data_IF_138837044819
#
_entry.id   IF_138837044819
#
_cell.length_a   1.000
_cell.length_b   1.000
_cell.length_c   1.000
_cell.angle_alpha   90.00
_cell.angle_beta   90.00
_cell.angle_gamma   90.00
#
_symmetry.space_group_name_H-M   'P 1'
#
loop_
_entity.id
_entity.type
_entity.pdbx_description
1 polymer ?
#
# COMPACT_ATOMS: atom_id res chain seq x y z
N UNK A 1 11.76 22.61 -14.85
CA UNK A 1 10.88 21.39 -14.86
C UNK A 1 11.44 20.39 -14.92
N UNK A 2 11.44 18.96 -13.92
CA UNK A 2 12.57 18.07 -14.52
C UNK A 2 11.38 17.02 -15.22
N UNK A 3 12.01 16.40 -16.21
CA UNK A 3 11.55 15.74 -16.97
C UNK A 3 11.53 13.94 -17.33
N UNK A 4 11.48 13.05 -18.01
CA UNK A 4 11.85 11.49 -17.68
C UNK A 4 11.33 11.36 -19.36
N UNK A 5 12.35 10.49 -19.98
CA UNK A 5 12.17 9.60 -21.78
C UNK A 5 11.95 8.34 -21.10
N UNK A 6 10.72 8.00 -21.66
CA UNK A 6 9.72 6.89 -21.88
C UNK A 6 9.36 6.19 -22.78
N UNK A 7 9.97 5.21 -23.03
CA UNK A 7 9.70 5.05 -24.87
C UNK A 7 9.77 5.87 -26.21
N UNK A 8 11.03 6.65 -25.78
CA UNK A 8 11.11 7.51 -26.58
C UNK A 8 10.38 9.16 -26.82
N UNK A 9 9.75 8.86 -25.48
CA UNK A 9 8.65 10.13 -25.51
C UNK A 9 9.19 10.81 -24.06
N UNK A 10 9.17 12.20 -24.25
CA UNK A 10 9.46 13.23 -22.49
C UNK A 10 8.29 13.40 -22.43
N UNK A 11 8.19 13.15 -21.20
CA UNK A 11 6.58 13.71 -20.03
C UNK A 11 7.67 14.85 -18.89
N UNK A 12 6.57 15.04 -18.71
CA UNK A 12 7.40 16.30 -16.71
C UNK A 12 5.62 15.32 -16.05
N UNK A 13 5.99 16.47 -14.94
CA UNK A 13 4.69 15.19 -14.07
C UNK A 13 3.66 15.53 -14.39
N UNK A 14 2.66 16.69 -15.36
CA UNK A 14 2.07 16.70 -15.53
C UNK A 14 1.37 16.15 -16.90
N UNK A 15 1.93 15.82 -17.90
CA UNK A 15 2.19 15.01 -19.13
C UNK A 15 2.14 13.51 -18.56
N UNK A 16 2.96 12.87 -17.66
CA UNK A 16 3.05 11.70 -17.48
C UNK A 16 1.94 11.25 -16.53
N UNK A 17 1.00 12.44 -15.99
CA UNK A 17 0.23 11.93 -14.88
C UNK A 17 -1.50 12.09 -15.88
N UNK A 18 -1.17 12.40 -17.34
CA UNK A 18 -2.23 12.54 -17.98
C UNK A 18 -2.08 11.20 -19.08
N UNK A 19 -0.88 10.14 -19.15
CA UNK A 19 -0.41 9.41 -20.39
C UNK A 19 -1.61 8.15 -20.07
N UNK A 20 -2.06 7.95 -21.42
CA UNK A 20 -3.54 7.17 -21.48
C UNK A 20 -2.56 5.70 -21.18
N UNK A 21 -1.93 5.38 -21.16
CA UNK A 21 -1.17 4.12 -21.28
C UNK A 21 -0.69 3.24 -19.93
N UNK A 22 -1.20 2.40 -19.54
CA UNK A 22 -0.92 2.53 -18.16
C UNK A 22 0.62 2.11 -18.17
N UNK A 23 1.46 1.57 -18.61
CA UNK A 23 2.81 0.49 -18.46
C UNK A 23 3.40 2.05 -18.56
N UNK A 24 2.99 2.92 -19.52
CA UNK A 24 4.31 3.89 -18.95
C UNK A 24 4.31 4.60 -17.43
N UNK A 25 3.07 4.88 -17.29
CA UNK A 25 2.79 5.50 -15.52
C UNK A 25 3.34 4.38 -14.76
N UNK A 26 3.35 3.14 -15.10
CA UNK A 26 4.19 2.16 -14.47
C UNK A 26 5.86 2.32 -14.13
N UNK A 27 6.01 2.75 -15.52
CA UNK A 27 7.43 2.68 -15.81
C UNK A 27 7.85 3.97 -15.07
N UNK A 28 7.22 4.98 -15.10
CA UNK A 28 7.57 6.38 -14.32
C UNK A 28 7.31 6.36 -12.72
N UNK A 29 6.60 5.11 -12.34
CA UNK A 29 6.65 4.66 -10.70
C UNK A 29 7.97 4.23 -11.03
N UNK A 30 8.45 3.11 -11.50
CA UNK A 30 9.71 2.36 -11.31
C UNK A 30 10.66 3.13 -11.52
N UNK A 31 10.51 4.13 -12.65
CA UNK A 31 12.04 5.18 -12.18
C UNK A 31 11.88 6.36 -11.39
N UNK A 32 10.61 6.03 -10.07
CA UNK A 32 10.46 7.29 -8.79
C UNK A 32 10.09 8.18 -9.68
N UNK A 33 9.71 8.83 -10.49
CA UNK A 33 9.17 10.08 -11.35
C UNK A 33 7.91 10.06 -11.19
N UNK A 34 7.80 11.39 -10.88
CA UNK A 34 6.33 12.44 -10.45
C UNK A 34 5.20 11.68 -9.31
N UNK A 35 5.90 10.77 -8.38
CA UNK A 35 5.50 9.83 -7.83
C UNK A 35 4.29 10.49 -7.10
N UNK A 36 4.40 11.64 -6.54
CA UNK A 36 3.36 12.92 -5.64
C UNK A 36 2.19 12.75 -6.31
N UNK A 37 1.93 12.60 -7.79
CA UNK A 37 1.29 12.92 -8.41
C UNK A 37 0.67 11.90 -9.18
N UNK A 38 1.34 10.78 -9.41
CA UNK A 38 1.05 9.48 -9.59
C UNK A 38 0.23 9.01 -8.45
N UNK A 39 0.57 8.97 -7.38
CA UNK A 39 -0.21 8.76 -5.81
C UNK A 39 -1.83 8.94 -6.08
N UNK A 40 -2.41 9.67 -7.02
CA UNK A 40 -4.44 10.33 -7.42
C UNK A 40 -3.94 9.86 -8.60
N UNK A 41 -3.33 8.10 -9.63
CA UNK A 41 -3.83 8.00 -10.35
C UNK A 41 -4.92 6.97 -11.19
N UNK A 42 -5.89 7.45 -11.92
CA UNK A 42 -7.07 6.56 -11.85
C UNK A 42 -6.89 5.24 -11.87
N UNK A 43 -5.70 4.57 -12.03
CA UNK A 43 -5.46 3.02 -12.03
C UNK A 43 -4.73 2.64 -10.65
N UNK A 44 -5.60 1.78 -10.10
CA UNK A 44 -5.68 0.84 -8.70
C UNK A 44 -4.06 0.57 -8.69
N UNK A 45 -3.91 -0.03 -9.76
CA UNK A 45 -2.32 -0.71 -10.06
C UNK A 45 -1.23 0.33 -10.11
N UNK A 46 -1.38 1.62 -10.69
CA UNK A 46 -0.30 2.67 -10.46
C UNK A 46 0.14 2.83 -9.22
N UNK A 47 -1.43 3.51 -8.52
CA UNK A 47 -1.47 4.10 -6.98
C UNK A 47 -0.83 2.55 -6.13
N UNK A 48 -0.94 1.25 -6.47
CA UNK A 48 -0.38 0.21 -5.63
C UNK A 48 1.14 0.40 -5.55
N UNK A 49 1.72 0.22 -7.13
CA UNK A 49 3.11 0.71 -7.23
C UNK A 49 3.68 1.91 -6.82
N UNK A 50 3.08 3.22 -6.69
CA UNK A 50 3.65 4.06 -5.56
C UNK A 50 3.44 3.70 -4.02
N UNK A 51 2.44 3.43 -3.90
CA UNK A 51 2.54 2.50 -2.36
C UNK A 51 3.86 1.65 -1.76
N UNK A 52 4.02 0.86 -3.31
CA UNK A 52 5.40 0.00 -3.13
C UNK A 52 6.41 0.81 -2.65
N UNK A 53 6.76 2.09 -3.25
CA UNK A 53 7.64 2.77 -2.91
C UNK A 53 8.03 3.92 -1.64
N UNK A 54 6.74 3.49 -1.16
CA UNK A 54 6.91 3.77 0.62
C UNK A 54 6.16 5.45 0.78
N UNK A 55 5.75 5.65 -0.41
CA UNK A 55 4.70 7.52 -1.10
C UNK A 55 3.38 7.16 -0.60
N UNK A 56 2.66 8.37 0.15
CA UNK A 56 1.50 8.79 -0.20
C UNK A 56 0.53 8.10 0.84
N UNK A 57 1.03 7.09 1.84
CA UNK A 57 0.45 6.46 2.57
C UNK A 57 -0.90 6.51 3.34
N UNK A 58 -0.49 7.73 3.65
CA UNK A 58 -1.70 8.36 4.47
C UNK A 58 -3.06 8.59 3.64
N UNK A 59 -2.64 9.37 2.22
CA UNK A 59 -3.72 9.18 1.29
C UNK A 59 -4.36 7.69 1.07
N UNK A 60 -3.44 6.79 0.83
CA UNK A 60 -4.01 6.13 0.22
C UNK A 60 -3.93 4.67 1.09
N UNK A 61 -4.44 5.14 2.50
CA UNK A 61 -4.69 4.02 3.44
C UNK A 61 -5.92 4.17 3.24
N UNK A 62 -7.08 4.95 2.93
CA UNK A 62 -7.97 5.37 3.18
C UNK A 62 -8.63 4.63 0.90
N UNK A 63 -8.32 4.24 0.13
CA UNK A 63 -8.20 4.02 -0.59
C UNK A 63 -9.26 3.36 -1.48
N UNK A 64 -10.19 3.01 -1.84
CA UNK A 64 -11.35 2.65 -2.78
C UNK A 64 -10.65 1.06 -2.98
N UNK A 65 -9.63 0.81 -3.37
CA UNK A 65 -9.35 -0.15 -4.17
C UNK A 65 -8.51 -1.03 -2.74
N UNK A 66 -9.17 -2.30 -1.93
CA UNK A 66 -8.16 -2.93 -0.89
C UNK A 66 -6.97 -3.44 -1.28
N UNK A 67 -6.51 -3.74 -2.56
CA UNK A 67 -5.19 -4.18 -2.94
C UNK A 67 -3.95 -3.25 -2.75
N UNK A 68 -4.77 -1.43 -2.81
CA UNK A 68 -3.96 -0.80 -2.66
C UNK A 68 -3.68 -0.65 -1.10
N UNK A 69 -4.48 -0.79 -0.12
CA UNK A 69 -4.11 -0.74 1.02
C UNK A 69 -3.55 -1.91 1.95
N UNK A 70 -4.29 -2.76 1.30
CA UNK A 70 -2.96 -3.90 1.21
C UNK A 70 -1.91 -3.46 0.78
N UNK A 71 -1.42 -2.87 -0.22
CA UNK A 71 0.19 -2.94 -0.28
C UNK A 71 0.52 -1.75 0.45
N UNK A 72 -0.41 -0.65 0.92
CA UNK A 72 0.25 0.43 1.86
C UNK A 72 0.48 -0.62 3.57
N UNK A 73 -0.37 -1.45 3.61
CA UNK A 73 0.01 -2.51 5.14
C UNK A 73 0.94 -3.00 4.77
N UNK A 74 1.62 -3.72 3.46
CA UNK A 74 2.61 -3.97 3.26
C UNK A 74 3.90 -3.56 4.23
N UNK A 75 3.73 -2.02 3.12
CA UNK A 75 4.87 -1.42 3.13
C UNK A 75 5.61 -0.06 3.95
N UNK A 76 4.27 0.21 4.39
CA UNK A 76 4.23 1.19 6.01
C UNK A 76 5.18 1.35 6.61
N UNK A 77 6.05 2.53 7.27
CA UNK A 77 6.80 2.39 8.29
C UNK A 77 5.96 3.47 9.28
N UNK A 78 4.75 3.72 9.35
CA UNK A 78 4.08 4.05 10.02
C UNK A 78 2.62 3.18 10.16
N UNK A 79 3.34 3.44 12.13
CA UNK A 79 2.63 2.64 13.47
C UNK A 79 0.73 2.95 13.20
N UNK A 80 0.79 4.62 12.72
CA UNK A 80 -0.46 5.34 12.70
C UNK A 80 -1.64 5.03 11.57
N UNK A 81 -0.59 4.09 10.27
CA UNK A 81 -0.94 4.10 8.80
C UNK A 81 -1.34 2.56 9.13
N UNK A 82 -1.02 1.88 10.19
CA UNK A 82 -1.04 0.63 10.33
C UNK A 82 -2.62 0.16 11.54
N UNK A 83 -2.72 1.10 12.62
CA UNK A 83 -4.09 1.76 13.05
C UNK A 83 -5.23 1.52 12.86
N UNK A 84 -4.83 2.00 11.26
CA UNK A 84 -6.12 2.17 10.50
C UNK A 84 -6.75 0.94 9.76
N UNK A 85 -5.50 0.24 9.34
CA UNK A 85 -5.48 -0.96 8.45
C UNK A 85 -5.79 -1.90 9.38
N UNK A 86 -5.44 -2.22 10.85
CA UNK A 86 -5.83 -2.95 11.55
C UNK A 86 -7.43 -3.38 11.36
N UNK A 87 -8.05 -2.78 11.14
CA UNK A 87 -9.85 -2.26 11.73
C UNK A 87 -10.08 -2.30 9.98
N UNK A 88 -9.24 -2.46 8.94
CA UNK A 88 -9.99 -2.62 7.31
C UNK A 88 -11.18 -3.59 7.50
N UNK A 89 -12.19 -3.26 6.26
CA UNK A 89 -13.12 -3.97 5.86
C UNK A 89 -12.74 -4.81 5.36
N UNK A 90 -11.68 -4.95 4.63
CA UNK A 90 -11.13 -6.17 3.71
C UNK A 90 -10.25 -6.89 4.48
N UNK A 91 -10.50 -8.21 4.54
CA UNK A 91 -9.65 -9.57 5.24
C UNK A 91 -8.79 -9.32 4.99
N UNK A 92 -8.00 -9.66 3.66
CA UNK A 92 -6.92 -10.16 3.01
C UNK A 92 -5.75 -8.29 3.48
N UNK A 93 -6.42 -7.21 3.99
CA UNK A 93 -5.81 -6.07 4.63
C UNK A 93 -5.07 -6.55 5.81
N UNK A 94 -6.30 -7.02 6.42
CA UNK A 94 -6.22 -7.17 7.95
C UNK A 94 -5.54 -8.46 8.53
N UNK A 95 -5.21 -9.12 7.48
CA UNK A 95 -4.37 -10.62 7.26
C UNK A 95 -2.72 -10.35 7.21
N UNK A 96 -2.50 -9.07 6.44
CA UNK A 96 -1.50 -8.47 5.88
C UNK A 96 -1.05 -7.35 7.06
N UNK A 97 -1.46 -7.09 7.91
CA UNK A 97 -1.39 -6.41 8.97
C UNK A 97 -1.08 -7.27 9.85
N UNK A 98 -1.94 -8.70 10.69
CA UNK A 98 -1.64 -9.40 11.67
C UNK A 98 0.24 -10.11 11.33
N UNK A 99 0.10 -10.19 9.96
CA UNK A 99 1.27 -11.26 9.61
C UNK A 99 2.41 -10.04 9.67
N UNK A 100 2.65 -8.78 9.78
CA UNK A 100 3.70 -8.16 10.11
C UNK A 100 3.75 -7.84 11.70
N UNK A 101 3.07 -8.94 12.99
CA UNK A 101 2.97 -8.53 13.69
C UNK A 101 2.13 -7.76 14.83
N UNK A 102 1.58 -6.80 13.71
CA UNK A 102 1.09 -5.46 13.85
C UNK A 102 -0.38 -6.14 14.60
N UNK A 103 -0.98 -4.77 15.59
CA UNK A 103 -2.16 -4.86 16.28
C UNK A 103 -2.66 -6.69 17.11
N UNK A 104 -1.80 -7.54 17.10
CA UNK A 104 -2.77 -8.67 17.42
C UNK A 104 -3.56 -9.05 18.27
N UNK A 105 -3.36 -8.16 19.53
CA UNK A 105 -4.40 -8.19 20.72
C UNK A 105 -5.70 -7.42 20.02
N UNK A 106 -6.33 -7.03 19.00
CA UNK A 106 -7.15 -6.41 18.55
C UNK A 106 -7.89 -7.50 17.62
N UNK A 107 -6.86 -7.88 16.49
CA UNK A 107 -6.76 -9.60 16.07
C UNK A 107 -7.14 -10.32 16.21
N UNK A 108 -7.07 -10.89 17.73
CA UNK A 108 -7.33 -11.86 18.21
C UNK A 108 -8.59 -12.99 18.06
N UNK A 109 -9.53 -12.00 18.18
CA UNK A 109 -11.18 -12.11 17.82
C UNK A 109 -11.50 -11.51 16.42
N UNK A 110 -11.01 -11.79 15.23
CA UNK A 110 -10.95 -11.01 14.04
C UNK A 110 -12.28 -12.41 13.26
N UNK A 111 -12.79 -12.04 12.95
CA UNK A 111 -14.05 -12.83 12.33
C UNK A 111 -13.48 -13.64 11.25
N UNK A 112 -12.34 -13.42 10.62
CA UNK A 112 -11.48 -14.51 10.23
C UNK A 112 -11.09 -15.33 10.69
N UNK A 113 -11.01 -16.64 10.91
CA UNK A 113 -10.47 -17.71 11.84
C UNK A 113 -9.01 -17.50 11.33
N UNK A 114 -8.22 -17.45 10.41
CA UNK A 114 -7.05 -17.71 9.71
C UNK A 114 -6.33 -16.31 10.54
N UNK A 115 -6.52 -15.26 10.02
CA UNK A 115 -6.08 -14.07 11.20
C UNK A 115 -6.35 -14.42 12.47
N UNK A 116 -7.61 -14.70 13.07
CA UNK A 116 -7.23 -14.80 14.45
C UNK A 116 -6.38 -15.80 15.17
N UNK A 117 -6.15 -16.65 14.68
CA UNK A 117 -5.56 -17.89 14.84
C UNK A 117 -3.74 -17.23 14.87
N UNK A 118 -3.48 -16.95 13.24
CA UNK A 118 -2.13 -16.05 13.72
C UNK A 118 -2.05 -15.41 14.88
N UNK A 119 -3.39 -14.46 15.33
CA UNK A 119 -2.53 -13.41 16.01
C UNK A 119 -2.33 -13.66 17.45
N UNK A 120 -2.88 -15.13 17.87
CA UNK A 120 -2.99 -15.99 18.94
C UNK A 120 -1.49 -16.41 18.94
N UNK A 121 -1.46 -16.90 17.85
CA UNK A 121 0.08 -17.70 17.77
C UNK A 121 1.51 -16.81 18.25
N UNK A 122 1.09 -15.78 17.19
CA UNK A 122 2.31 -14.72 17.42
C UNK A 122 2.34 -13.96 18.94
N UNK A 123 0.79 -13.96 19.99
CA UNK A 123 1.38 -13.42 20.79
C UNK A 123 1.87 -14.33 22.20
N UNK A 124 1.67 -15.71 21.65
CA UNK A 124 2.14 -16.18 22.35
C UNK A 124 3.69 -16.90 22.57
N UNK A 125 4.05 -16.90 21.48
CA UNK A 125 5.74 -16.27 20.85
C UNK A 125 6.50 -15.72 21.15
N UNK A 126 5.64 -14.16 20.98
CA UNK A 126 6.50 -13.00 21.23
C UNK A 126 6.62 -12.85 22.92
N UNK A 127 5.85 -13.35 23.78
CA UNK A 127 6.19 -13.02 25.52
C UNK A 127 7.32 -14.04 25.99
N UNK A 128 7.37 -14.98 24.96
CA UNK A 128 9.13 -15.69 25.50
C UNK A 128 10.17 -15.37 24.91
N UNK A 129 10.52 -14.37 24.88
CA UNK A 129 12.19 -13.49 24.18
C UNK A 129 12.06 -12.12 25.06
#
# INVERSE_FOLDING_TARGET
MSTIVIAGKEYDELTIFKEKEEYIRLEAVDLCFALKKLVNDKSALVRAAVAQKNVGHEALVNDDSWRVRATVAKYTDSNRVLDVLVGDSHDFVRYVVVKRGYGLFLLVNDPDEEIASIAKYQMQNNEGA
#
